data_IF_260028746505
#
_entry.id   IF_260028746505
#
_cell.length_a   1.000
_cell.length_b   1.000
_cell.length_c   1.000
_cell.angle_alpha   90.00
_cell.angle_beta   90.00
_cell.angle_gamma   90.00
#
_symmetry.space_group_name_H-M   'P 1'
#
loop_
_entity.id
_entity.type
_entity.pdbx_description
1 polymer ?
#
# COMPACT_ATOMS: atom_id res chain seq x y z
N UNK A 1 15.17 -16.70 -12.63
CA UNK A 1 13.70 -16.66 -11.64
C UNK A 1 13.38 -17.41 -12.18
N UNK A 2 12.46 -18.78 -11.91
CA UNK A 2 11.41 -19.49 -12.62
C UNK A 2 10.58 -18.47 -12.47
N UNK A 3 9.58 -18.02 -13.20
CA UNK A 3 8.47 -17.06 -13.61
C UNK A 3 7.30 -18.24 -12.47
N UNK A 4 6.81 -17.52 -11.73
CA UNK A 4 5.29 -18.46 -11.14
C UNK A 4 3.96 -18.29 -12.21
N UNK A 5 4.45 -18.86 -13.20
CA UNK A 5 3.70 -18.83 -14.32
C UNK A 5 2.80 -19.98 -14.16
N UNK A 6 1.44 -20.32 -14.95
CA UNK A 6 0.87 -21.11 -14.96
C UNK A 6 1.75 -22.35 -15.52
N UNK A 7 1.48 -23.49 -14.73
CA UNK A 7 2.06 -25.19 -15.72
C UNK A 7 1.32 -25.24 -16.98
N UNK A 8 1.77 -25.95 -17.76
CA UNK A 8 1.31 -26.03 -19.15
C UNK A 8 0.23 -26.82 -19.51
N UNK A 9 -0.40 -27.54 -18.58
CA UNK A 9 -1.56 -28.68 -18.18
C UNK A 9 -2.84 -27.30 -18.05
N UNK A 10 -2.83 -26.24 -16.76
CA UNK A 10 -3.65 -25.41 -16.45
C UNK A 10 -3.68 -24.74 -17.77
N UNK A 11 -2.62 -24.23 -18.64
CA UNK A 11 -2.53 -23.49 -19.72
C UNK A 11 -3.63 -24.35 -20.99
N UNK A 12 -3.48 -25.34 -21.02
CA UNK A 12 -4.08 -26.19 -22.04
C UNK A 12 -5.97 -26.35 -21.39
N UNK A 13 -5.94 -26.00 -20.67
CA UNK A 13 -7.47 -25.70 -19.93
C UNK A 13 -7.78 -24.49 -20.43
N UNK A 14 -7.17 -23.38 -20.33
CA UNK A 14 -7.04 -22.14 -20.16
C UNK A 14 -7.54 -21.93 -22.06
N UNK A 15 -7.04 -22.19 -22.68
CA UNK A 15 -7.05 -22.54 -23.96
C UNK A 15 -8.59 -22.76 -24.81
N UNK A 16 -9.62 -23.63 -23.70
CA UNK A 16 -11.04 -24.05 -24.77
C UNK A 16 -11.83 -23.12 -25.07
N UNK A 17 -11.65 -22.66 -26.12
CA UNK A 17 -12.57 -21.88 -26.99
C UNK A 17 -14.22 -22.08 -27.01
N UNK A 18 -14.22 -23.47 -27.03
CA UNK A 18 -15.28 -24.33 -27.35
C UNK A 18 -16.39 -24.33 -25.42
N UNK A 19 -15.62 -24.47 -24.91
CA UNK A 19 -15.78 -25.16 -23.29
C UNK A 19 -16.83 -23.68 -22.73
N UNK A 20 -18.10 -24.12 -22.22
CA UNK A 20 -18.62 -23.44 -21.12
C UNK A 20 -17.72 -22.51 -19.88
N UNK A 21 -17.57 -20.90 -19.78
CA UNK A 21 -16.58 -20.46 -18.59
C UNK A 21 -16.78 -21.23 -17.50
N UNK A 22 -18.14 -21.83 -17.07
CA UNK A 22 -18.73 -22.22 -16.02
C UNK A 22 -17.90 -23.38 -15.80
N UNK A 23 -17.76 -24.37 -17.01
CA UNK A 23 -17.32 -25.82 -17.10
C UNK A 23 -15.94 -25.54 -16.99
N UNK A 24 -15.62 -24.58 -17.55
CA UNK A 24 -14.09 -24.49 -17.50
C UNK A 24 -13.42 -23.89 -15.91
N UNK A 25 -13.97 -23.59 -15.26
CA UNK A 25 -13.41 -22.77 -13.98
C UNK A 25 -14.06 -23.97 -13.00
N UNK A 26 -15.12 -24.54 -13.07
CA UNK A 26 -15.25 -26.37 -12.15
C UNK A 26 -14.20 -26.95 -12.57
N UNK A 27 -13.76 -27.43 -13.72
CA UNK A 27 -12.35 -27.59 -14.21
C UNK A 27 -11.30 -27.33 -13.96
N UNK A 28 -10.81 -26.40 -13.56
CA UNK A 28 -9.42 -25.24 -13.23
C UNK A 28 -9.78 -25.50 -11.75
N UNK A 29 -11.09 -25.42 -10.80
CA UNK A 29 -10.83 -25.63 -9.08
C UNK A 29 -10.81 -27.17 -9.23
N UNK A 30 -10.89 -28.17 -9.83
CA UNK A 30 -11.09 -29.42 -9.97
C UNK A 30 -9.58 -29.81 -9.81
N UNK A 31 -7.87 -29.21 -11.24
CA UNK A 31 -7.46 -29.34 -11.27
C UNK A 31 -6.39 -28.80 -10.25
N UNK A 32 -6.90 -27.94 -9.30
CA UNK A 32 -6.28 -27.34 -8.07
C UNK A 32 -6.47 -28.03 -7.19
N UNK A 33 -7.59 -28.96 -6.88
CA UNK A 33 -7.86 -29.41 -5.50
C UNK A 33 -7.07 -30.28 -5.27
N UNK A 34 -6.33 -29.98 -3.74
CA UNK A 34 -5.20 -30.54 -3.04
C UNK A 34 -3.67 -29.44 -3.70
N UNK A 35 -3.61 -28.40 -4.21
CA UNK A 35 -3.17 -28.07 -4.34
C UNK A 35 -2.99 -26.44 -3.71
N UNK A 36 -2.17 -25.62 -3.54
CA UNK A 36 -2.48 -24.22 -2.78
C UNK A 36 -3.05 -23.64 -4.10
N UNK A 37 -4.83 -23.66 -3.96
CA UNK A 37 -5.65 -22.58 -4.80
C UNK A 37 -5.26 -21.70 -4.86
N UNK A 38 -4.64 -20.67 -4.06
CA UNK A 38 -4.43 -19.48 -4.06
C UNK A 38 -3.28 -19.07 -4.96
N UNK A 39 -2.30 -20.01 -4.74
CA UNK A 39 -0.70 -19.94 -5.39
C UNK A 39 -1.04 -19.78 -6.85
N UNK A 40 -2.48 -21.14 -7.71
CA UNK A 40 -2.29 -21.33 -8.25
C UNK A 40 -3.88 -20.23 -9.10
N UNK A 41 -4.68 -19.42 -8.55
CA UNK A 41 -4.93 -18.04 -8.59
C UNK A 41 -4.01 -16.92 -8.60
N UNK A 42 -3.20 -16.96 -8.24
CA UNK A 42 -2.67 -15.95 -8.23
C UNK A 42 -1.50 -15.96 -9.52
N UNK A 43 -0.83 -17.40 -9.96
CA UNK A 43 -0.30 -17.98 -11.27
C UNK A 43 -1.02 -17.45 -12.13
N UNK A 44 -2.66 -17.67 -12.22
CA UNK A 44 -3.36 -17.08 -13.51
C UNK A 44 -3.56 -16.22 -13.50
N UNK A 45 -3.36 -15.19 -12.14
CA UNK A 45 -3.20 -13.75 -12.46
C UNK A 45 -1.96 -12.89 -12.96
N UNK A 46 -1.05 -13.81 -12.39
CA UNK A 46 0.63 -13.02 -12.90
C UNK A 46 0.16 -13.65 -14.28
N UNK A 47 -0.24 -14.90 -14.81
CA UNK A 47 0.35 -14.75 -16.38
C UNK A 47 -0.80 -13.69 -17.42
N UNK A 48 -2.09 -13.79 -16.91
CA UNK A 48 -2.67 -12.39 -17.29
C UNK A 48 -2.25 -11.52 -17.73
N UNK A 49 -1.89 -10.26 -16.21
CA UNK A 49 -1.02 -9.65 -16.43
C UNK A 49 0.40 -9.77 -17.57
N UNK A 50 1.37 -10.43 -17.24
CA UNK A 50 2.49 -10.49 -18.34
C UNK A 50 2.19 -10.78 -19.61
N UNK A 51 0.89 -11.49 -19.84
CA UNK A 51 0.29 -10.96 -21.36
C UNK A 51 -0.38 -10.02 -22.06
N UNK A 52 -0.90 -9.26 -20.80
CA UNK A 52 -1.48 -8.04 -21.11
C UNK A 52 -0.22 -6.88 -21.12
N UNK A 53 0.60 -7.33 -20.89
CA UNK A 53 1.80 -5.99 -20.97
C UNK A 53 2.78 -6.20 -21.85
N UNK A 54 2.71 -7.37 -22.98
CA UNK A 54 3.36 -7.90 -23.43
C UNK A 54 3.94 -7.35 -24.89
N UNK A 55 4.84 -7.43 -25.83
CA UNK A 55 4.94 -6.46 -26.86
C UNK A 55 4.01 -7.58 -28.03
N UNK A 56 4.17 -9.01 -27.49
CA UNK A 56 3.80 -10.02 -28.39
C UNK A 56 3.15 -11.37 -27.95
N UNK A 57 1.85 -11.16 -27.14
CA UNK A 57 1.15 -11.88 -26.23
C UNK A 57 1.30 -13.35 -26.59
N UNK A 58 1.02 -13.35 -28.18
CA UNK A 58 0.43 -14.75 -29.04
C UNK A 58 1.75 -15.46 -29.03
N UNK A 59 3.31 -14.91 -29.09
CA UNK A 59 4.46 -15.51 -28.63
C UNK A 59 4.97 -16.11 -27.06
N UNK A 60 4.44 -15.14 -26.36
CA UNK A 60 4.49 -14.84 -25.06
C UNK A 60 3.98 -16.41 -24.35
N UNK A 61 2.90 -16.25 -24.96
CA UNK A 61 1.57 -17.50 -25.20
C UNK A 61 2.45 -18.85 -25.29
N UNK A 62 2.50 -18.82 -26.34
CA UNK A 62 3.21 -20.11 -27.07
C UNK A 62 4.70 -20.91 -26.30
N UNK A 63 5.68 -19.37 -25.61
CA UNK A 63 6.71 -19.67 -24.94
C UNK A 63 6.04 -20.86 -23.48
N UNK A 64 5.00 -19.91 -23.27
CA UNK A 64 4.83 -20.38 -21.84
C UNK A 64 4.26 -21.84 -21.85
N UNK A 65 3.58 -22.10 -23.22
CA UNK A 65 3.37 -23.74 -23.47
C UNK A 65 4.49 -24.74 -23.75
N UNK A 66 5.35 -24.32 -23.98
CA UNK A 66 6.44 -24.96 -24.05
C UNK A 66 7.35 -25.58 -25.51
N UNK A 67 6.68 -24.17 -26.25
CA UNK A 67 7.47 -23.79 -27.75
C UNK A 67 7.84 -24.71 -28.97
N UNK A 68 6.97 -25.81 -28.79
CA UNK A 68 7.28 -26.82 -29.73
C UNK A 68 5.72 -27.50 -30.83
N UNK A 69 4.89 -26.65 -30.63
CA UNK A 69 4.18 -26.74 -31.98
C UNK A 69 4.47 -26.64 -33.28
N UNK A 70 5.11 -27.25 -34.00
CA UNK A 70 4.95 -26.95 -35.20
C UNK A 70 4.10 -26.72 -36.24
N UNK A 71 2.51 -26.51 -35.74
CA UNK A 71 1.90 -26.11 -36.68
C UNK A 71 1.52 -24.97 -37.14
N UNK A 72 1.68 -24.34 -38.39
CA UNK A 72 1.11 -22.90 -38.88
C UNK A 72 0.03 -22.85 -38.73
N UNK A 73 -0.40 -21.46 -38.94
CA UNK A 73 -1.25 -20.49 -38.99
C UNK A 73 -1.61 -19.71 -37.92
N UNK A 74 -1.06 -18.62 -37.37
CA UNK A 74 -1.78 -17.56 -36.41
C UNK A 74 -3.17 -17.25 -36.31
N UNK A 75 -3.91 -17.68 -37.16
CA UNK A 75 -5.23 -17.61 -36.83
C UNK A 75 -5.62 -18.52 -35.25
N UNK A 76 -5.40 -19.65 -35.01
CA UNK A 76 -5.45 -20.08 -34.24
C UNK A 76 -4.90 -19.88 -33.00
N UNK A 77 -3.69 -19.18 -32.98
CA UNK A 77 -3.05 -18.01 -32.26
C UNK A 77 -3.60 -17.35 -31.05
N UNK A 78 -4.40 -16.23 -32.11
CA UNK A 78 -5.38 -15.34 -31.73
C UNK A 78 -6.39 -15.97 -30.61
N UNK A 79 -7.25 -16.90 -31.55
CA UNK A 79 -7.96 -17.73 -30.91
C UNK A 79 -7.49 -18.22 -29.33
N UNK A 80 -6.26 -18.73 -29.10
CA UNK A 80 -5.97 -19.52 -27.92
C UNK A 80 -5.91 -18.10 -27.09
N UNK A 81 -4.94 -17.34 -27.57
CA UNK A 81 -4.78 -16.11 -26.69
C UNK A 81 -6.16 -15.21 -25.95
N UNK A 82 -6.99 -15.54 -26.67
CA UNK A 82 -8.87 -14.85 -26.53
C UNK A 82 -9.14 -15.67 -25.48
N UNK A 83 -8.92 -17.02 -25.92
CA UNK A 83 -9.45 -18.26 -24.97
C UNK A 83 -9.45 -18.08 -23.53
N UNK A 84 -7.68 -18.12 -23.59
CA UNK A 84 -7.12 -17.76 -22.32
C UNK A 84 -7.26 -16.38 -21.65
N UNK A 85 -7.18 -15.47 -22.15
CA UNK A 85 -8.15 -14.09 -21.36
C UNK A 85 -9.20 -14.10 -21.11
N UNK A 86 -10.13 -14.59 -21.75
CA UNK A 86 -11.62 -14.51 -21.32
C UNK A 86 -12.24 -15.69 -20.44
N UNK A 87 -11.46 -17.07 -19.95
CA UNK A 87 -11.55 -18.06 -19.51
C UNK A 87 -10.65 -17.11 -18.36
N UNK A 88 -9.88 -16.87 -18.10
CA UNK A 88 -9.03 -16.66 -17.27
C UNK A 88 -9.55 -15.47 -16.57
N UNK A 89 -10.40 -14.57 -16.87
CA UNK A 89 -10.82 -13.44 -15.85
C UNK A 89 -12.60 -13.87 -15.45
N UNK A 90 -12.93 -15.07 -16.14
CA UNK A 90 -14.03 -15.91 -15.29
C UNK A 90 -13.75 -16.07 -14.54
N UNK A 91 -12.42 -17.12 -14.61
CA UNK A 91 -12.33 -17.99 -13.23
C UNK A 91 -11.94 -17.13 -12.11
N UNK A 92 -10.76 -15.85 -12.23
CA UNK A 92 -10.89 -14.85 -11.08
C UNK A 92 -12.45 -13.63 -10.40
N UNK A 93 -13.40 -13.99 -11.46
CA UNK A 93 -14.92 -14.01 -10.83
C UNK A 93 -15.18 -15.15 -10.40
N UNK A 94 -15.02 -16.34 -10.78
CA UNK A 94 -16.12 -17.32 -10.12
C UNK A 94 -15.47 -17.71 -8.81
N UNK A 95 -13.89 -18.03 -8.71
CA UNK A 95 -13.34 -18.14 -7.28
C UNK A 95 -14.16 -16.76 -5.89
N UNK A 96 -14.59 -15.64 -6.24
CA UNK A 96 -15.25 -14.90 -5.72
C UNK A 96 -16.65 -14.98 -5.78
N UNK A 97 -17.28 -15.37 -6.45
CA UNK A 97 -18.75 -15.26 -7.14
C UNK A 97 -19.31 -15.64 -5.51
N UNK A 98 -19.22 -15.83 -4.55
CA UNK A 98 -19.95 -16.39 -3.17
C UNK A 98 -19.67 -14.90 -2.59
N UNK A 99 -19.33 -13.47 -2.98
CA UNK A 99 -18.91 -12.63 -2.50
C UNK A 99 -19.42 -11.44 -3.29
N UNK A 100 -19.91 -10.32 -2.21
CA UNK A 100 -20.12 -9.33 -3.47
C UNK A 100 -19.18 -8.83 -4.37
N UNK A 101 -19.36 -8.45 -5.48
CA UNK A 101 -18.33 -7.79 -6.31
C UNK A 101 -17.46 -6.78 -5.80
N UNK A 102 -18.09 -6.01 -5.09
CA UNK A 102 -17.29 -4.87 -4.32
C UNK A 102 -16.29 -5.22 -3.34
N UNK A 103 -16.33 -6.59 -3.15
CA UNK A 103 -15.00 -7.42 -2.27
C UNK A 103 -13.93 -8.37 -3.14
N UNK A 104 -14.08 -8.06 -4.35
CA UNK A 104 -13.26 -8.78 -5.21
C UNK A 104 -11.93 -8.13 -5.55
N UNK A 105 -10.77 -8.97 -5.17
CA UNK A 105 -9.76 -8.61 -5.05
C UNK A 105 -9.24 -7.76 -6.16
N UNK A 106 -9.67 -8.46 -7.50
CA UNK A 106 -9.74 -8.10 -9.19
C UNK A 106 -9.94 -7.44 -9.58
N UNK A 107 -11.24 -6.07 -8.35
CA UNK A 107 -11.98 -5.06 -8.94
C UNK A 107 -11.42 -3.79 -9.22
N UNK A 108 -9.99 -3.50 -8.62
CA UNK A 108 -9.28 -2.62 -9.07
C UNK A 108 -8.98 -2.55 -10.63
N UNK A 109 -8.48 -3.69 -10.85
CA UNK A 109 -7.67 -3.67 -12.14
C UNK A 109 -8.57 -3.75 -13.38
N UNK A 110 -10.05 -4.68 -13.37
CA UNK A 110 -11.25 -4.44 -13.62
C UNK A 110 -11.36 -3.25 -14.41
N UNK A 111 -12.01 -2.48 -13.10
CA UNK A 111 -12.08 -1.00 -12.91
C UNK A 111 -11.01 -0.16 -14.23
N UNK A 112 -9.51 -0.23 -13.55
CA UNK A 112 -8.56 0.08 -14.34
C UNK A 112 -8.39 -0.13 -15.87
N UNK A 113 -9.06 -1.41 -16.35
CA UNK A 113 -8.62 -1.64 -18.05
C UNK A 113 -9.93 -1.12 -18.58
N UNK A 114 -11.33 -1.09 -17.53
CA UNK A 114 -12.47 -0.79 -18.32
C UNK A 114 -12.18 0.93 -19.11
N UNK A 115 -11.57 1.81 -18.13
CA UNK A 115 -11.06 3.21 -18.14
C UNK A 115 -10.08 3.40 -19.42
N UNK A 116 -8.92 3.15 -19.37
CA UNK A 116 -8.02 2.67 -19.99
C UNK A 116 -8.14 2.46 -21.72
N UNK A 117 -9.47 1.63 -21.61
CA UNK A 117 -9.49 1.02 -23.19
C UNK A 117 -11.33 2.24 -23.41
N UNK A 118 -11.79 2.96 -22.48
CA UNK A 118 -12.72 3.55 -22.79
C UNK A 118 -11.77 5.30 -23.66
N UNK A 119 -10.83 5.89 -22.84
CA UNK A 119 -9.92 6.77 -23.11
C UNK A 119 -9.28 6.36 -24.58
N UNK A 120 -9.01 4.77 -25.16
CA UNK A 120 -8.09 4.77 -26.42
C UNK A 120 -9.15 4.77 -27.35
N UNK A 121 -10.29 4.44 -26.92
CA UNK A 121 -11.65 4.60 -27.89
C UNK A 121 -12.10 5.92 -28.42
N UNK A 122 -11.64 7.07 -27.88
CA UNK A 122 -11.87 8.20 -28.11
C UNK A 122 -10.77 8.93 -29.37
N UNK A 123 -9.51 8.48 -30.29
CA UNK A 123 -8.92 8.59 -30.61
C UNK A 123 -9.23 8.26 -32.11
N UNK A 124 -10.31 7.35 -32.34
CA UNK A 124 -10.90 7.42 -34.08
C UNK A 124 -9.84 6.50 -35.29
N UNK A 125 -8.68 6.13 -34.55
CA UNK A 125 -8.10 5.94 -35.68
C UNK A 125 -8.46 4.16 -35.63
N UNK A 126 -8.65 4.39 -37.95
CA UNK A 126 -9.92 3.64 -38.20
C UNK A 126 -8.91 2.51 -38.50
N UNK A 127 -7.55 2.05 -38.03
CA UNK A 127 -7.18 0.62 -37.78
C UNK A 127 -6.68 -0.08 -36.91
N UNK A 128 -8.15 -0.68 -36.45
CA UNK A 128 -7.72 -1.25 -35.04
C UNK A 128 -6.63 -2.65 -35.28
N UNK A 129 -5.74 -2.76 -34.02
CA UNK A 129 -5.16 -3.78 -34.46
C UNK A 129 -5.48 -5.11 -33.63
N UNK A 130 -5.21 -6.44 -34.56
CA UNK A 130 -5.89 -7.83 -33.50
C UNK A 130 -5.87 -7.64 -31.99
N UNK A 131 -4.67 -7.26 -31.45
CA UNK A 131 -4.76 -6.77 -29.91
C UNK A 131 -5.49 -6.05 -29.13
N UNK A 132 -6.11 -4.80 -29.78
CA UNK A 132 -6.97 -4.16 -29.42
C UNK A 132 -8.39 -4.71 -29.75
N UNK A 133 -8.67 -6.09 -30.96
CA UNK A 133 -10.12 -6.24 -31.08
C UNK A 133 -9.84 -7.53 -29.55
N UNK A 134 -8.88 -7.77 -29.76
CA UNK A 134 -8.29 -8.56 -28.09
C UNK A 134 -9.02 -8.00 -26.80
N UNK A 135 -8.73 -6.81 -27.00
CA UNK A 135 -8.76 -6.49 -25.38
C UNK A 135 -9.88 -5.98 -25.42
N UNK A 136 -10.71 -5.09 -26.68
CA UNK A 136 -12.22 -4.75 -26.58
C UNK A 136 -13.16 -5.85 -26.10
N UNK A 137 -12.92 -7.24 -26.79
CA UNK A 137 -14.01 -8.46 -26.10
C UNK A 137 -13.52 -8.48 -24.66
N UNK A 138 -11.89 -8.65 -24.56
CA UNK A 138 -11.87 -8.89 -22.77
C UNK A 138 -12.54 -7.92 -21.77
N UNK A 139 -12.43 -6.61 -22.17
CA UNK A 139 -12.97 -5.57 -21.58
C UNK A 139 -14.88 -5.89 -21.71
N UNK A 140 -15.27 -6.12 -22.89
CA UNK A 140 -16.54 -5.96 -22.69
C UNK A 140 -17.29 -7.35 -21.77
N UNK A 141 -16.22 -8.71 -21.91
CA UNK A 141 -16.78 -9.47 -20.54
C UNK A 141 -16.56 -9.49 -19.16
N UNK A 142 -15.33 -8.81 -18.53
CA UNK A 142 -15.25 -8.00 -17.47
C UNK A 142 -16.41 -6.96 -17.10
N UNK A 143 -17.00 -5.89 -18.25
CA UNK A 143 -18.38 -5.04 -18.12
C UNK A 143 -19.66 -5.98 -17.68
N UNK A 144 -19.56 -6.73 -18.08
CA UNK A 144 -20.45 -7.77 -17.92
C UNK A 144 -20.48 -8.23 -16.44
N UNK A 145 -19.26 -8.73 -16.06
CA UNK A 145 -18.65 -9.14 -14.65
C UNK A 145 -19.46 -8.52 -14.03
N UNK A 146 -19.03 -6.88 -13.93
CA UNK A 146 -19.09 -5.94 -13.03
C UNK A 146 -20.45 -5.47 -12.95
N UNK A 147 -20.89 -5.65 -14.21
CA UNK A 147 -22.97 -5.35 -14.58
C UNK A 147 -23.53 -6.75 -14.13
N UNK A 148 -22.63 -7.35 -13.12
CA UNK A 148 -23.60 -8.68 -12.52
C UNK A 148 -24.42 -9.62 -12.95
N UNK A 149 -23.25 -9.64 -14.43
CA UNK A 149 -23.87 -10.78 -15.47
C UNK A 149 -23.00 -12.41 -15.33
N UNK A 150 -22.42 -11.88 -13.94
CA UNK A 150 -21.25 -13.37 -14.07
C UNK A 150 -21.85 -14.59 -14.14
N UNK A 151 -22.62 -15.05 -13.67
CA UNK A 151 -23.72 -16.52 -13.45
C UNK A 151 -24.14 -17.00 -15.39
N UNK A 152 -25.18 -15.41 -16.02
CA UNK A 152 -25.48 -15.96 -17.37
C UNK A 152 -24.46 -15.67 -18.31
N UNK A 153 -22.98 -15.27 -17.79
CA UNK A 153 -21.73 -15.47 -18.63
C UNK A 153 -21.10 -17.08 -18.29
N UNK A 154 -21.46 -17.93 -17.73
CA UNK A 154 -20.95 -18.95 -17.34
C UNK A 154 -21.40 -20.35 -18.10
N UNK A 155 -22.57 -19.95 -18.68
CA UNK A 155 -23.44 -20.82 -19.47
C UNK A 155 -22.78 -20.43 -20.99
N UNK A 156 -21.88 -19.12 -21.60
CA UNK A 156 -21.51 -19.17 -22.58
C UNK A 156 -20.15 -19.99 -22.79
N UNK A 157 -19.73 -19.88 -24.36
CA UNK A 157 -18.23 -20.27 -24.82
C UNK A 157 -17.61 -19.10 -24.63
N UNK A 158 -16.29 -18.75 -25.00
CA UNK A 158 -15.39 -17.87 -25.53
C UNK A 158 -15.51 -17.79 -26.93
N UNK A 159 -16.50 -19.03 -27.68
CA UNK A 159 -16.64 -18.62 -28.84
C UNK A 159 -17.83 -17.87 -29.13
N UNK A 160 -18.98 -18.59 -28.41
CA UNK A 160 -20.23 -17.46 -28.58
C UNK A 160 -20.47 -16.59 -27.79
N UNK A 161 -19.09 -15.91 -27.07
CA UNK A 161 -19.38 -14.81 -26.60
C UNK A 161 -18.77 -13.94 -27.42
N UNK A 162 -17.91 -13.73 -28.27
CA UNK A 162 -17.45 -12.85 -29.19
C UNK A 162 -18.34 -12.89 -30.44
N UNK A 163 -18.50 -14.13 -31.31
CA UNK A 163 -20.02 -14.50 -32.20
C UNK A 163 -21.49 -13.70 -32.07
N UNK A 164 -21.53 -13.19 -30.35
CA UNK A 164 -22.65 -12.93 -30.23
C UNK A 164 -22.78 -11.00 -29.80
N UNK A 165 -21.09 -10.96 -30.45
CA UNK A 165 -20.42 -9.31 -29.48
C UNK A 165 -21.25 -8.85 -29.09
N UNK A 166 -20.89 -9.36 -27.54
CA UNK A 166 -21.81 -8.82 -26.74
C UNK A 166 -21.04 -7.64 -26.14
N UNK A 167 -21.67 -6.29 -25.62
CA UNK A 167 -21.31 -5.46 -25.11
C UNK A 167 -22.09 -5.16 -23.78
N UNK A 168 -21.88 -4.16 -22.68
CA UNK A 168 -22.35 -4.41 -21.44
C UNK A 168 -21.94 -2.69 -21.16
N UNK A 169 -23.34 -1.42 -20.58
CA UNK A 169 -22.95 -0.61 -20.19
C UNK A 169 -22.61 -0.54 -18.95
N UNK A 170 -22.01 -0.12 -18.15
CA UNK A 170 -21.62 -0.19 -16.81
C UNK A 170 -21.36 1.15 -16.78
N UNK A 171 -22.30 1.93 -14.94
CA UNK A 171 -21.15 3.37 -14.45
C UNK A 171 -20.18 2.87 -13.49
N UNK A 172 -19.03 2.76 -14.17
CA UNK A 172 -17.61 2.81 -13.00
C UNK A 172 -17.52 3.31 -11.98
N UNK A 173 -18.33 4.77 -11.92
CA UNK A 173 -18.14 5.29 -10.73
C UNK A 173 -18.86 4.60 -9.54
N UNK A 174 -19.84 3.76 -9.56
CA UNK A 174 -20.85 3.09 -8.30
C UNK A 174 -19.37 2.04 -7.44
N UNK A 175 -18.17 1.92 -8.11
CA UNK A 175 -17.32 1.41 -7.49
C UNK A 175 -16.03 2.38 -6.53
N UNK A 176 -16.27 3.15 -7.14
CA UNK A 176 -15.62 4.46 -6.31
C UNK A 176 -15.34 4.27 -5.06
N UNK A 177 -16.49 4.03 -4.05
CA UNK A 177 -16.75 3.55 -2.78
C UNK A 177 -15.59 2.18 -2.26
N UNK A 178 -16.08 1.31 -3.44
CA UNK A 178 -15.40 -0.11 -2.56
C UNK A 178 -14.15 0.18 -3.03
N UNK A 179 -13.65 0.28 -4.12
CA UNK A 179 -12.27 0.43 -4.74
C UNK A 179 -11.30 1.61 -3.27
N UNK A 180 -12.26 2.79 -3.02
CA UNK A 180 -11.58 3.35 -1.50
C UNK A 180 -11.81 2.55 -0.06
N UNK A 181 -12.71 1.62 0.15
CA UNK A 181 -12.58 0.78 0.99
C UNK A 181 -11.53 -0.37 1.07
N UNK A 182 -11.15 -0.52 -0.32
CA UNK A 182 -9.83 -1.71 -0.92
C UNK A 182 -8.43 -0.82 -0.58
N UNK A 183 -8.54 0.62 -0.36
CA UNK A 183 -7.34 0.81 -0.11
C UNK A 183 -6.94 1.80 -1.97
N UNK A 184 -7.21 1.15 -3.02
CA UNK A 184 -6.97 2.06 -4.01
C UNK A 184 -6.78 3.33 -4.31
N UNK A 185 -7.89 3.86 -3.73
CA UNK A 185 -7.99 5.56 -4.08
C UNK A 185 -7.46 6.11 -2.88
N UNK A 186 -6.94 6.87 -2.44
CA UNK A 186 -6.65 8.01 -1.36
C UNK A 186 -8.28 8.80 -1.10
N UNK A 187 -8.09 8.67 0.34
CA UNK A 187 -9.15 9.73 0.40
C UNK A 187 -9.17 11.11 0.05
N UNK A 188 -10.33 11.55 -1.16
CA UNK A 188 -10.00 12.91 -1.89
C UNK A 188 -10.60 13.67 -0.09
N UNK A 189 -9.63 14.25 -0.18
CA UNK A 189 -9.87 15.26 1.18
C UNK A 189 -11.57 16.15 1.28
N UNK A 190 -12.09 15.19 1.63
CA UNK A 190 -13.73 15.88 1.90
C UNK A 190 -14.01 17.23 2.89
N UNK A 191 -12.74 17.91 3.05
CA UNK A 191 -12.79 18.76 3.96
C UNK A 191 -12.85 20.07 3.30
N UNK A 192 -12.55 19.81 1.72
CA UNK A 192 -12.67 21.43 0.83
C UNK A 192 -14.24 22.08 0.89
N UNK A 193 -15.18 21.95 1.28
CA UNK A 193 -16.28 22.10 1.84
C UNK A 193 -15.89 23.60 2.55
N UNK A 194 -15.62 24.81 1.53
CA UNK A 194 -15.94 26.29 1.84
C UNK A 194 -15.44 26.52 3.09
N UNK A 195 -14.46 27.26 2.92
CA UNK A 195 -14.08 28.99 3.95
C UNK A 195 -13.17 29.84 3.23
N UNK A 196 -14.25 30.42 2.79
CA UNK A 196 -14.10 31.78 2.14
C UNK A 196 -14.21 32.76 3.67
N UNK A 197 -13.44 33.26 3.84
CA UNK A 197 -13.58 34.23 4.59
C UNK A 197 -12.08 35.33 5.02
N UNK A 198 -11.74 35.86 4.55
CA UNK A 198 -11.49 37.49 5.08
C UNK A 198 -10.58 37.82 5.80
N UNK A 199 -9.67 38.35 5.28
CA UNK A 199 -8.99 39.93 6.07
C UNK A 199 -8.61 40.19 7.21
N UNK A 200 -7.33 39.80 7.87
CA UNK A 200 -6.67 41.36 7.60
C UNK A 200 -5.15 41.59 8.70
N UNK A 201 -4.54 41.91 8.42
CA UNK A 201 -3.37 42.74 8.69
C UNK A 201 -3.60 43.54 10.10
N UNK A 202 -2.82 42.98 11.66
CA UNK A 202 -2.15 44.45 12.10
C UNK A 202 -0.76 44.17 12.56
N UNK A 203 -0.08 45.14 12.08
CA UNK A 203 1.40 45.59 12.92
C UNK A 203 1.52 46.06 13.86
N UNK A 204 2.45 46.24 14.80
CA UNK A 204 2.56 47.38 15.89
C UNK A 204 4.01 47.00 16.21
N UNK A 205 4.38 48.00 16.04
CA UNK A 205 6.19 48.28 16.68
C UNK A 205 6.19 48.87 18.57
N UNK A 206 6.59 48.34 19.14
CA UNK A 206 7.86 49.05 20.06
C UNK A 206 7.83 50.57 20.70
N UNK A 207 7.70 50.71 21.95
CA UNK A 207 8.92 50.99 22.54
C UNK A 207 9.53 50.92 23.82
N UNK A 208 10.81 51.10 24.59
CA UNK A 208 11.30 50.78 25.38
C UNK A 208 11.32 51.59 26.54
N UNK A 209 12.06 51.84 28.11
CA UNK A 209 12.81 52.20 28.73
C UNK A 209 13.15 51.93 30.28
N UNK A 210 14.39 52.32 30.74
CA UNK A 210 15.57 51.68 31.92
C UNK A 210 15.51 52.01 33.14
N UNK A 211 16.16 51.45 33.93
CA UNK A 211 16.74 51.56 35.35
C UNK A 211 15.89 50.78 36.37
N UNK A 212 16.95 50.81 37.60
CA UNK A 212 18.34 50.91 38.06
C UNK A 212 18.14 50.00 39.55
N UNK A 213 18.93 49.41 40.36
CA UNK A 213 19.62 49.11 41.70
C UNK A 213 18.33 48.72 42.80
N UNK A 214 18.68 48.31 44.12
CA UNK A 214 20.06 47.98 44.22
C UNK A 214 19.49 46.54 45.17
N UNK A 215 21.42 45.94 46.05
CA UNK A 215 21.49 44.63 46.00
C UNK A 215 20.62 44.09 47.82
N UNK A 216 20.18 42.86 48.19
CA UNK A 216 19.65 42.55 49.18
C UNK A 216 19.52 40.82 49.21
N UNK A 217 19.94 40.38 50.04
CA UNK A 217 19.48 38.80 50.79
C UNK A 217 19.52 37.44 49.87
N UNK A 218 19.69 36.26 50.52
CA UNK A 218 20.18 34.98 49.61
C UNK A 218 18.72 34.83 49.18
N UNK A 219 18.20 35.00 47.84
CA UNK A 219 16.81 34.55 47.06
C UNK A 219 16.94 33.56 47.22
N UNK A 220 15.29 32.76 47.33
CA UNK A 220 15.46 31.16 46.66
C UNK A 220 15.33 31.30 44.96
N UNK A 221 15.69 30.53 44.46
CA UNK A 221 16.07 30.16 43.35
C UNK A 221 14.63 30.90 42.81
N UNK A 222 15.82 31.92 41.78
CA UNK A 222 15.26 33.23 40.53
C UNK A 222 14.62 32.45 39.31
N UNK A 223 12.93 32.75 39.06
CA UNK A 223 12.32 32.03 38.35
C UNK A 223 12.71 31.97 36.63
N UNK A 224 14.10 33.44 36.74
CA UNK A 224 14.65 33.24 35.40
C UNK A 224 15.68 32.16 34.78
N UNK A 225 15.79 31.42 35.98
CA UNK A 225 16.74 30.04 35.60
C UNK A 225 16.16 29.23 35.00
N UNK A 226 14.86 28.55 35.48
CA UNK A 226 14.06 27.82 34.80
C UNK A 226 13.70 27.87 33.38
N UNK A 227 13.37 29.29 32.90
CA UNK A 227 13.28 29.63 31.09
C UNK A 227 14.41 29.63 30.69
N UNK A 228 15.32 29.52 31.16
CA UNK A 228 17.09 29.58 30.33
C UNK A 228 17.31 28.02 29.93
N UNK A 229 16.96 27.12 31.02
CA UNK A 229 16.73 25.83 30.96
C UNK A 229 15.85 25.02 30.15
N UNK A 230 14.61 25.45 30.13
CA UNK A 230 13.49 25.19 29.00
C UNK A 230 14.06 25.17 27.95
N UNK A 231 14.87 26.59 27.58
CA UNK A 231 15.27 26.97 26.11
C UNK A 231 16.11 25.97 25.36
N UNK A 232 17.23 26.05 27.01
CA UNK A 232 18.40 24.93 26.26
C UNK A 232 17.90 23.47 26.14
N UNK A 233 16.54 23.37 26.63
CA UNK A 233 16.25 21.40 26.40
C UNK A 233 15.36 21.49 24.96
N UNK A 234 14.88 22.78 24.82
CA UNK A 234 14.27 22.73 23.52
C UNK A 234 14.99 22.92 22.29
N UNK A 235 15.97 23.63 22.55
CA UNK A 235 16.99 23.70 21.45
C UNK A 235 17.59 21.97 21.22
N UNK A 236 18.01 21.33 22.82
CA UNK A 236 18.77 20.05 22.34
C UNK A 236 17.60 19.21 21.81
N UNK A 237 16.13 19.10 21.80
CA UNK A 237 15.43 18.76 21.75
C UNK A 237 15.58 18.61 19.86
N UNK A 238 15.57 20.22 19.79
CA UNK A 238 15.20 20.36 17.99
C UNK A 238 16.24 19.90 16.94
N UNK A 239 17.74 20.06 18.02
CA UNK A 239 19.37 19.50 17.27
C UNK A 239 18.92 17.76 17.30
N UNK A 240 18.73 17.05 18.22
CA UNK A 240 18.22 15.86 18.11
C UNK A 240 17.37 15.64 16.97
N UNK A 241 16.70 16.14 16.63
CA UNK A 241 15.89 15.83 15.43
C UNK A 241 16.21 15.97 14.11
N UNK A 242 17.89 16.03 13.82
CA UNK A 242 18.60 16.13 12.46
C UNK A 242 19.94 15.59 12.89
N UNK A 243 20.29 15.42 14.50
CA UNK A 243 21.57 14.90 14.37
C UNK A 243 21.66 13.92 15.68
N UNK A 244 22.36 12.93 15.60
CA UNK A 244 22.36 12.11 17.08
C UNK A 244 22.99 12.54 18.17
N UNK A 245 22.72 11.79 18.97
CA UNK A 245 22.83 12.89 20.18
C UNK A 245 23.29 11.56 21.13
N UNK A 246 24.35 11.97 22.27
CA UNK A 246 24.81 11.00 23.45
C UNK A 246 23.76 10.54 23.71
N UNK A 247 23.91 9.03 23.91
CA UNK A 247 22.92 8.06 24.91
C UNK A 247 22.15 8.70 26.13
N UNK A 248 23.10 9.02 26.99
CA UNK A 248 23.75 9.82 28.62
C UNK A 248 23.07 11.21 27.89
N UNK A 249 23.00 12.16 27.03
CA UNK A 249 22.73 12.98 27.07
C UNK A 249 21.06 12.82 26.52
N UNK A 250 20.66 11.87 26.19
CA UNK A 250 18.78 11.76 25.85
C UNK A 250 18.16 11.43 27.20
N UNK A 251 19.20 10.39 28.09
CA UNK A 251 18.21 9.96 29.07
C UNK A 251 18.41 10.86 30.27
N UNK A 252 19.77 12.01 30.31
CA UNK A 252 19.50 13.31 31.43
C UNK A 252 18.22 13.96 30.70
N UNK A 253 17.89 14.62 29.23
CA UNK A 253 16.64 15.28 28.91
C UNK A 253 15.42 14.70 29.40
N UNK A 254 15.09 13.30 29.40
CA UNK A 254 13.94 12.79 29.83
C UNK A 254 14.02 12.50 31.40
N UNK A 255 15.10 12.08 32.03
CA UNK A 255 15.23 12.19 33.51
C UNK A 255 15.09 13.42 34.35
N UNK A 256 15.42 14.38 33.64
CA UNK A 256 15.32 16.49 33.84
C UNK A 256 13.49 16.42 33.49
N UNK A 257 13.50 16.14 32.20
CA UNK A 257 11.69 16.32 31.91
C UNK A 257 10.60 15.89 33.26
N UNK A 258 11.32 14.39 32.95
CA UNK A 258 10.07 13.63 34.39
C UNK A 258 9.93 14.13 35.60
N UNK A 259 11.21 14.60 36.22
CA UNK A 259 11.49 15.10 37.35
C UNK A 259 10.56 16.34 37.66
N UNK A 260 10.57 17.28 36.23
CA UNK A 260 10.12 18.73 36.59
C UNK A 260 8.59 18.65 35.52
N UNK A 261 7.74 18.23 36.14
CA UNK A 261 6.57 17.82 35.28
C UNK A 261 5.94 19.57 34.64
N UNK A 262 5.82 20.48 35.40
CA UNK A 262 5.86 22.04 34.86
C UNK A 262 6.47 22.20 33.12
N UNK A 263 7.89 21.35 32.96
CA UNK A 263 8.72 21.62 31.88
C UNK A 263 7.64 21.09 30.69
N UNK A 264 6.67 19.70 31.03
CA UNK A 264 6.25 18.79 29.80
C UNK A 264 4.85 20.03 29.80
N UNK A 265 4.31 21.00 29.76
CA UNK A 265 3.34 22.27 29.77
C UNK A 265 3.77 23.22 28.97
N UNK A 266 5.46 23.17 28.92
CA UNK A 266 6.19 24.66 28.65
C UNK A 266 6.65 24.06 26.83
N UNK A 267 6.79 22.48 26.78
CA UNK A 267 7.44 21.86 25.44
C UNK A 267 6.22 22.33 24.01
N UNK A 268 6.69 23.37 23.70
CA UNK A 268 5.81 24.20 22.43
C UNK A 268 5.09 22.96 21.34
N UNK A 269 4.42 22.68 21.21
CA UNK A 269 3.76 22.26 19.93
C UNK A 269 4.64 21.34 18.69
N UNK A 270 5.28 22.85 18.48
CA UNK A 270 5.76 22.66 17.24
C UNK A 270 7.26 21.68 17.25
N UNK A 271 7.46 21.16 18.43
CA UNK A 271 8.28 20.12 18.82
C UNK A 271 7.46 18.89 18.34
N UNK A 272 6.40 18.72 18.28
CA UNK A 272 5.16 17.57 18.34
C UNK A 272 5.12 17.64 17.11
N UNK A 273 5.53 18.31 15.96
CA UNK A 273 5.05 18.84 14.93
C UNK A 273 5.70 17.33 13.96
N UNK A 274 4.57 16.76 13.05
CA UNK A 274 4.73 15.62 11.94
C UNK A 274 6.64 15.98 11.15
N UNK A 275 7.11 17.10 11.62
CA UNK A 275 8.22 17.57 10.73
C UNK A 275 9.34 16.97 11.81
N UNK A 276 9.53 16.94 13.09
CA UNK A 276 10.33 16.65 14.28
C UNK A 276 10.27 15.36 15.02
N UNK A 277 9.17 14.72 15.44
CA UNK A 277 8.63 13.17 15.61
C UNK A 277 9.53 12.50 14.61
N UNK A 278 9.40 12.53 13.28
CA UNK A 278 10.37 11.44 12.66
C UNK A 278 11.53 10.87 12.51
N UNK A 279 12.42 12.73 12.94
CA UNK A 279 13.48 12.97 13.03
C UNK A 279 14.02 12.49 14.29
N UNK A 280 13.27 12.71 15.30
CA UNK A 280 13.82 11.92 16.80
C UNK A 280 13.78 10.40 16.46
N UNK A 281 12.61 10.13 15.73
CA UNK A 281 12.64 8.59 15.67
C UNK A 281 14.03 8.03 15.44
N UNK A 282 14.61 8.77 14.14
CA UNK A 282 15.89 8.07 13.28
C UNK A 282 17.21 8.73 13.59
N UNK A 283 16.91 9.59 14.56
CA UNK A 283 17.98 9.86 14.50
C UNK A 283 18.35 9.50 16.16
N UNK A 284 17.30 9.45 17.13
CA UNK A 284 16.78 9.64 19.08
C UNK A 284 16.20 8.70 19.29
N UNK A 285 15.99 7.57 18.75
CA UNK A 285 14.75 6.79 19.27
C UNK A 285 14.10 7.02 20.58
N UNK A 286 15.44 6.49 21.56
CA UNK A 286 15.22 6.81 23.05
C UNK A 286 14.48 8.05 23.93
N UNK A 287 15.53 9.11 22.95
CA UNK A 287 14.52 10.32 23.15
C UNK A 287 13.31 10.72 23.07
N UNK A 288 13.03 10.26 21.27
CA UNK A 288 11.38 9.83 21.02
C UNK A 288 10.52 9.37 21.80
N UNK A 289 10.73 8.24 22.25
CA UNK A 289 9.60 7.50 22.93
C UNK A 289 9.87 7.96 24.45
N UNK A 290 11.04 8.59 24.90
CA UNK A 290 10.23 8.91 26.39
C UNK A 290 9.68 10.27 26.45
N UNK A 291 9.61 11.25 25.57
CA UNK A 291 9.16 12.32 25.21
C UNK A 291 7.81 11.77 24.80
N UNK A 292 7.49 11.02 23.73
CA UNK A 292 5.88 10.94 23.30
C UNK A 292 5.28 10.19 24.91
N UNK A 293 5.80 9.12 25.31
CA UNK A 293 5.57 8.65 26.80
C UNK A 293 5.22 9.49 27.46
N UNK A 294 6.13 10.21 28.19
CA UNK A 294 5.94 11.64 28.98
C UNK A 294 4.72 12.65 28.49
N UNK A 295 4.53 12.76 27.51
CA UNK A 295 3.50 13.56 26.85
C UNK A 295 1.94 12.84 26.59
N UNK A 296 2.59 11.76 26.31
CA UNK A 296 0.91 10.88 26.01
C UNK A 296 0.67 10.52 27.43
N UNK A 297 1.39 10.72 28.63
CA UNK A 297 0.58 10.54 30.05
C UNK A 297 0.29 11.41 30.88
N UNK A 298 1.45 12.71 30.53
CA UNK A 298 1.09 13.74 31.37
C UNK A 298 1.05 15.18 30.79
N UNK A 299 0.88 14.98 29.36
CA UNK A 299 0.62 16.36 28.58
C UNK A 299 -0.53 17.02 28.52
N UNK A 300 -0.61 17.95 28.19
CA UNK A 300 -1.68 19.01 27.65
C UNK A 300 -2.84 18.49 26.58
N UNK A 301 -4.30 18.40 26.98
CA UNK A 301 -5.17 17.92 25.77
C UNK A 301 -4.31 18.00 24.36
N UNK A 302 -3.68 19.58 23.93
CA UNK A 302 -3.23 19.78 23.02
C UNK A 302 -2.29 19.32 22.61
N UNK A 303 -0.96 19.12 23.28
CA UNK A 303 0.33 18.24 23.16
C UNK A 303 0.20 16.78 22.51
N UNK A 304 -0.94 15.85 23.43
CA UNK A 304 -1.52 14.66 22.99
C UNK A 304 -2.08 14.33 21.82
N UNK A 305 -3.40 15.78 21.50
CA UNK A 305 -3.75 15.70 20.30
C UNK A 305 -2.60 15.48 18.77
N UNK A 306 -1.60 16.21 19.21
CA UNK A 306 -0.71 17.05 18.09
C UNK A 306 0.41 15.50 17.67
N UNK A 307 0.67 15.27 19.21
CA UNK A 307 1.69 13.95 19.06
C UNK A 307 0.96 12.80 17.98
N UNK A 308 -0.20 12.19 18.80
CA UNK A 308 -1.38 11.48 18.22
C UNK A 308 -1.37 11.60 16.62
N UNK A 309 -1.39 13.11 15.97
CA UNK A 309 -1.32 13.69 14.63
C UNK A 309 -0.07 13.14 14.04
N UNK A 310 0.75 13.11 14.82
CA UNK A 310 2.23 13.15 14.02
C UNK A 310 2.55 11.75 13.73
N UNK A 311 2.08 10.50 14.51
CA UNK A 311 2.64 9.15 14.99
C UNK A 311 2.56 8.47 14.03
N UNK A 312 0.80 8.23 12.93
CA UNK A 312 1.47 8.24 11.55
C UNK A 312 2.46 8.61 10.28
N UNK A 313 3.21 9.36 10.95
CA UNK A 313 4.23 10.14 10.37
C UNK A 313 5.74 9.62 10.38
N UNK A 314 5.44 8.77 11.16
CA UNK A 314 6.50 7.83 12.32
C UNK A 314 7.52 6.65 10.85
N UNK A 315 8.68 6.68 10.53
CA UNK A 315 9.46 5.95 9.51
C UNK A 315 9.31 4.13 9.86
N UNK A 316 9.21 4.34 8.77
CA UNK A 316 8.95 2.27 8.74
C UNK A 316 9.87 1.78 9.17
N UNK A 317 10.99 2.11 9.92
CA UNK A 317 12.12 1.68 10.41
C UNK A 317 11.44 1.27 11.63
N UNK A 318 12.97 0.06 11.80
CA UNK A 318 12.68 -0.90 12.89
C UNK A 318 12.15 -0.06 14.51
N UNK A 319 13.13 1.23 14.70
CA UNK A 319 12.69 2.07 15.34
C UNK A 319 11.55 2.80 15.84
N UNK A 320 11.12 2.93 14.26
CA UNK A 320 9.58 3.79 14.45
C UNK A 320 8.45 2.56 14.61
N UNK A 321 9.00 1.52 14.28
CA UNK A 321 7.61 0.49 14.31
C UNK A 321 7.60 -0.19 15.80
N UNK A 322 8.86 -0.15 16.15
CA UNK A 322 8.87 -0.62 18.29
C UNK A 322 8.56 0.79 19.08
N UNK A 323 8.96 1.86 18.49
CA UNK A 323 8.08 3.16 19.16
C UNK A 323 6.41 2.56 19.30
N UNK A 324 5.59 2.73 18.02
CA UNK A 324 4.38 2.33 17.70
C UNK A 324 4.24 1.00 18.83
N UNK A 325 4.61 -0.30 18.40
CA UNK A 325 4.53 -1.49 19.15
C UNK A 325 4.24 -0.97 20.32
N UNK A 326 5.34 -0.50 21.13
CA UNK A 326 5.28 -0.15 22.79
C UNK A 326 4.16 1.00 23.08
N UNK A 327 4.26 2.12 22.16
CA UNK A 327 2.79 3.12 22.31
C UNK A 327 1.18 2.23 22.58
N UNK A 328 1.36 1.27 21.73
CA UNK A 328 0.16 0.29 21.37
C UNK A 328 -0.10 -0.48 22.39
N UNK A 329 1.09 -1.23 22.33
CA UNK A 329 0.86 -2.20 23.44
C UNK A 329 1.70 -2.51 24.76
N UNK A 330 2.57 -1.68 24.86
CA UNK A 330 2.60 -1.25 26.37
C UNK A 330 2.10 -0.65 27.64
N UNK A 331 1.63 0.27 27.04
CA UNK A 331 1.64 1.50 27.64
C UNK A 331 -0.15 2.18 27.93
N UNK A 332 -0.96 1.55 27.02
CA UNK A 332 -2.85 1.41 26.88
C UNK A 332 -2.43 3.23 26.79
N UNK A 333 -1.46 3.81 26.61
CA UNK A 333 -2.22 5.84 26.81
C UNK A 333 -3.26 5.84 25.50
N UNK A 334 -3.62 5.29 24.89
CA UNK A 334 -3.65 5.52 23.57
C UNK A 334 -5.57 4.74 23.95
N UNK A 335 -6.78 5.48 23.28
CA UNK A 335 -7.99 4.50 23.37
C UNK A 335 -7.58 3.31 22.57
N UNK A 336 -8.62 2.74 22.28
CA UNK A 336 -8.67 1.44 22.12
C UNK A 336 -8.72 1.80 20.39
N UNK A 337 -9.98 2.88 20.26
CA UNK A 337 -9.92 2.76 18.76
C UNK A 337 -9.07 3.85 18.46
N UNK A 338 -7.95 5.14 18.71
CA UNK A 338 -6.80 5.53 18.55
C UNK A 338 -5.94 4.61 18.14
N UNK A 339 -5.56 3.43 18.69
CA UNK A 339 -4.32 2.71 18.32
C UNK A 339 -5.33 1.99 17.03
N UNK A 340 -5.80 1.20 17.16
CA UNK A 340 -6.54 0.95 16.04
C UNK A 340 -6.74 1.78 14.44
N UNK A 341 -6.96 3.20 14.74
CA UNK A 341 -6.71 4.01 13.55
C UNK A 341 -5.36 4.09 13.52
N UNK A 342 -4.90 4.31 14.46
CA UNK A 342 -2.77 4.59 14.14
C UNK A 342 -2.20 3.32 13.45
N UNK A 343 -3.22 1.83 14.10
CA UNK A 343 -2.08 0.67 13.53
C UNK A 343 -2.59 0.87 11.90
N UNK A 344 -3.68 1.05 11.36
CA UNK A 344 -4.19 0.96 10.33
C UNK A 344 -3.73 1.55 9.35
N UNK A 345 -3.27 3.42 9.86
CA UNK A 345 -2.46 4.23 9.08
C UNK A 345 -1.07 3.93 8.72
N UNK A 346 -0.67 3.22 9.28
CA UNK A 346 0.79 2.84 9.64
C UNK A 346 1.08 1.76 8.80
N UNK A 347 0.10 0.60 8.77
CA UNK A 347 -0.22 -0.07 7.91
C UNK A 347 -0.39 -0.19 6.19
N UNK A 348 -1.06 0.82 5.83
CA UNK A 348 -1.17 0.91 4.54
C UNK A 348 -0.52 2.42 4.11
N UNK A 349 -0.12 3.42 5.04
CA UNK A 349 1.34 3.61 4.35
C UNK A 349 2.38 2.86 4.48
N UNK A 350 2.55 2.11 5.28
CA UNK A 350 3.78 1.53 5.21
C UNK A 350 3.63 0.31 3.64
N UNK A 351 2.15 -0.27 3.42
CA UNK A 351 2.91 -1.04 2.57
C UNK A 351 2.52 -0.46 0.87
N UNK A 352 2.43 1.01 1.03
CA UNK A 352 2.02 1.83 -0.13
C UNK A 352 3.65 2.31 -0.44
N UNK A 353 4.26 2.51 1.04
CA UNK A 353 5.83 3.17 0.46
C UNK A 353 6.46 2.15 0.10
N UNK A 354 6.67 0.25 0.59
CA UNK A 354 7.14 -0.34 0.01
C UNK A 354 6.66 -0.64 -1.29
N UNK A 355 5.63 -0.70 -1.96
CA UNK A 355 5.13 -0.40 -3.38
C UNK A 355 5.68 0.69 -4.44
N UNK A 356 6.19 2.05 -3.57
CA UNK A 356 6.94 2.95 -4.19
C UNK A 356 8.24 2.38 -4.14
N UNK A 357 8.53 1.74 -3.78
CA UNK A 357 10.35 1.29 -3.87
C UNK A 357 10.42 0.45 -4.89
N UNK A 358 9.65 -0.71 -5.02
CA UNK A 358 9.84 -0.85 -6.50
C UNK A 358 8.96 -0.76 -8.15
N UNK A 359 8.08 0.45 -7.85
CA UNK A 359 7.40 1.34 -8.74
C UNK A 359 8.53 1.84 -9.79
N UNK A 360 9.44 2.58 -8.98
CA UNK A 360 10.24 3.80 -9.26
C UNK A 360 11.73 2.80 -9.91
N UNK A 361 11.59 2.14 -10.62
CA UNK A 361 12.80 0.99 -11.40
C UNK A 361 11.92 1.12 -12.81
N UNK A 362 10.69 1.07 -13.11
CA UNK A 362 9.94 1.09 -14.66
C UNK A 362 9.79 2.52 -15.42
N UNK A 363 10.46 3.22 -15.11
CA UNK A 363 10.19 4.75 -16.07
C UNK A 363 10.84 4.43 -17.13
N UNK A 364 11.13 4.45 -18.27
CA UNK A 364 12.01 4.51 -19.25
C UNK A 364 12.00 6.02 -19.91
N UNK A 365 13.07 6.36 -19.50
CA UNK A 365 13.05 7.72 -20.41
C UNK A 365 13.48 7.75 -21.72
N UNK A 366 11.94 8.07 -21.79
CA UNK A 366 11.74 8.29 -23.36
C UNK A 366 11.84 9.89 -23.57
N UNK A 367 12.71 10.52 -23.70
CA UNK A 367 12.75 11.83 -24.16
C UNK A 367 13.80 11.75 -25.03
N UNK A 368 13.12 11.93 -27.15
CA UNK A 368 13.91 12.20 -27.90
C UNK A 368 13.96 13.67 -27.87
N UNK A 369 15.46 14.03 -27.26
CA UNK A 369 15.54 15.77 -28.06
C UNK A 369 16.64 15.72 -28.34
N UNK A 370 16.13 15.98 -29.44
CA UNK A 370 17.52 16.56 -30.75
C UNK A 370 18.69 16.81 -30.49
N UNK A 371 19.26 16.42 -31.16
CA UNK A 371 21.14 16.81 -31.87
C UNK A 371 21.12 17.95 -31.34
N UNK A 372 21.99 19.12 -30.49
CA UNK A 372 23.09 20.13 -30.55
C UNK A 372 23.94 19.35 -30.03
N UNK A 373 25.15 19.54 -31.45
CA UNK A 373 26.36 19.36 -31.56
C UNK A 373 27.08 20.96 -31.03
N UNK A 374 27.73 20.53 -29.98
CA UNK A 374 29.19 21.42 -29.59
C UNK A 374 29.59 21.41 -28.54
N UNK A 375 30.97 20.63 -28.11
CA UNK A 375 31.71 20.05 -27.79
C UNK A 375 32.41 21.06 -26.81
N UNK A 376 32.45 20.83 -25.62
CA UNK A 376 33.18 20.60 -24.33
C UNK A 376 33.39 19.73 -23.20
N UNK A 377 34.96 18.97 -23.65
CA UNK A 377 35.42 18.55 -22.97
C UNK A 377 35.89 18.99 -21.34
N UNK A 378 34.96 18.37 -20.67
CA UNK A 378 35.26 18.29 -19.45
C UNK A 378 35.43 16.78 -18.40
N UNK A 379 36.59 16.80 -17.98
CA UNK A 379 36.88 15.38 -17.18
C UNK A 379 36.20 15.35 -15.74
N UNK A 380 34.91 15.47 -15.31
CA UNK A 380 34.56 15.15 -14.49
C UNK A 380 34.23 13.59 -14.34
N UNK A 381 34.36 13.15 -13.70
CA UNK A 381 34.45 10.98 -13.46
C UNK A 381 32.94 11.53 -12.91
N UNK A 382 31.72 10.50 -13.91
CA UNK A 382 30.72 10.25 -13.48
C UNK A 382 30.60 8.84 -13.17
N UNK A 383 30.82 8.79 -11.66
CA UNK A 383 30.54 8.03 -10.94
C UNK A 383 29.04 7.72 -10.63
N UNK A 384 28.59 6.78 -11.49
CA UNK A 384 27.18 5.99 -12.08
C UNK A 384 26.66 5.39 -11.11
N UNK A 385 25.73 6.01 -9.86
CA UNK A 385 24.84 5.58 -9.55
C UNK A 385 23.80 4.88 -10.22
N UNK A 386 24.38 3.59 -10.49
CA UNK A 386 23.13 2.65 -11.63
C UNK A 386 22.78 1.80 -9.95
N UNK A 387 22.01 2.36 -9.13
CA UNK A 387 21.36 1.40 -7.88
C UNK A 387 21.14 0.21 -8.54
N UNK A 388 21.59 -1.20 -8.34
CA UNK A 388 21.20 -2.23 -9.27
C UNK A 388 19.84 -2.40 -8.78
N UNK A 389 19.14 -2.38 -9.83
CA UNK A 389 17.31 -3.07 -9.35
C UNK A 389 17.44 -4.19 -8.06
N UNK A 390 18.07 -4.82 -8.07
CA UNK A 390 18.80 -5.90 -6.94
C UNK A 390 18.94 -5.87 -5.46
N UNK A 391 19.49 -4.04 -5.51
CA UNK A 391 19.26 -3.39 -4.43
C UNK A 391 18.50 -2.52 -4.10
N UNK A 392 17.37 -2.51 -4.91
CA UNK A 392 15.99 -2.02 -4.48
C UNK A 392 14.89 -2.66 -4.00
N UNK A 393 15.01 -4.04 -4.88
CA UNK A 393 14.48 -4.89 -4.30
C UNK A 393 14.44 -5.52 -2.92
N UNK A 394 16.08 -5.70 -2.78
CA UNK A 394 16.78 -6.33 -0.91
C UNK A 394 16.15 -5.28 -0.21
N UNK A 395 15.93 -3.64 -0.24
CA UNK A 395 15.47 -3.21 0.27
C UNK A 395 14.15 -2.77 0.17
N UNK A 396 13.16 -3.27 -0.77
CA UNK A 396 11.46 -3.43 -0.43
C UNK A 396 11.08 -4.83 0.36
N UNK A 397 11.92 -5.99 0.16
CA UNK A 397 11.90 -7.09 0.79
C UNK A 397 12.34 -6.74 2.45
N UNK A 398 13.36 -5.79 2.94
CA UNK A 398 13.70 -5.35 4.01
C UNK A 398 12.21 -4.89 5.09
N UNK A 399 11.73 -4.41 4.21
CA UNK A 399 10.14 -3.30 4.66
C UNK A 399 9.30 -4.09 4.49
N UNK A 400 9.16 -5.15 3.92
CA UNK A 400 7.97 -6.17 4.00
C UNK A 400 8.34 -6.92 4.89
N UNK A 401 9.03 -7.41 5.68
CA UNK A 401 9.69 -8.26 6.27
C UNK A 401 9.40 -7.14 7.86
N UNK A 402 9.57 -6.54 7.80
CA UNK A 402 9.19 -5.54 9.16
C UNK A 402 7.87 -4.98 9.24
N UNK A 403 6.92 -4.69 8.00
CA UNK A 403 6.29 -4.88 8.47
C UNK A 403 5.21 -6.02 9.00
N UNK A 404 5.60 -7.14 8.56
CA UNK A 404 5.34 -8.71 8.99
C UNK A 404 5.87 -8.86 10.45
N UNK A 405 6.62 -8.61 10.69
CA UNK A 405 7.17 -8.67 12.20
C UNK A 405 6.06 -7.60 13.01
N UNK A 406 6.00 -6.39 12.78
CA UNK A 406 5.44 -5.54 13.36
C UNK A 406 3.52 -5.95 13.48
N UNK A 407 3.24 -6.68 12.44
CA UNK A 407 2.09 -7.38 12.46
C UNK A 407 1.63 -8.59 13.51
N UNK A 408 2.63 -9.29 13.60
CA UNK A 408 2.91 -10.26 14.09
C UNK A 408 3.21 -10.38 15.66
N UNK A 409 3.93 -8.80 15.58
CA UNK A 409 3.77 -8.23 17.17
C UNK A 409 2.57 -7.99 17.50
N UNK A 410 1.55 -7.00 17.12
CA UNK A 410 0.60 -6.78 17.46
C UNK A 410 -0.78 -7.92 17.52
N UNK A 411 -0.42 -9.10 16.93
CA UNK A 411 -1.60 -10.31 16.92
C UNK A 411 -0.84 -10.86 18.36
N UNK A 412 0.16 -11.71 18.25
CA UNK A 412 0.76 -12.00 19.20
C UNK A 412 0.46 -11.45 20.82
N UNK A 413 0.56 -10.19 20.90
CA UNK A 413 0.14 -9.14 22.14
C UNK A 413 -1.59 -9.20 22.36
N UNK A 414 -2.37 -9.42 21.40
CA UNK A 414 -3.93 -9.91 21.20
C UNK A 414 -4.43 -8.11 21.30
N UNK A 415 -3.31 -7.27 20.99
CA UNK A 415 -3.84 -6.37 20.85
C UNK A 415 -4.81 -5.33 19.76
N UNK A 416 -4.30 -6.23 18.56
CA UNK A 416 -5.77 -6.46 17.43
C UNK A 416 -5.62 -7.72 16.90
N UNK A 417 -7.45 -7.88 16.84
CA UNK A 417 -7.47 -9.07 16.73
C UNK A 417 -7.32 -9.62 14.82
N UNK A 418 -7.18 -10.75 14.59
CA UNK A 418 -6.88 -11.09 13.34
C UNK A 418 -7.64 -10.63 12.16
N UNK A 419 -9.07 -10.78 12.38
CA UNK A 419 -10.24 -10.19 11.67
C UNK A 419 -10.05 -8.68 11.24
N UNK A 420 -9.75 -7.35 12.03
CA UNK A 420 -9.59 -5.99 12.47
C UNK A 420 -8.23 -6.12 11.54
N UNK A 421 -7.35 -6.91 11.28
CA UNK A 421 -5.67 -6.34 10.42
C UNK A 421 -6.62 -7.56 8.88
N UNK A 422 -7.52 -8.25 8.54
CA UNK A 422 -7.50 -8.83 7.48
C UNK A 422 -7.20 -8.69 6.10
N UNK A 423 -7.85 -7.46 6.09
CA UNK A 423 -7.66 -6.46 4.69
C UNK A 423 -6.17 -6.64 4.49
N UNK A 424 -5.31 -5.73 5.66
CA UNK A 424 -4.10 -5.16 5.75
C UNK A 424 -3.05 -6.73 5.30
N UNK A 425 -3.69 -7.64 6.04
CA UNK A 425 -2.62 -8.57 5.55
C UNK A 425 -3.01 -9.04 4.60
N UNK A 426 -3.97 -9.66 4.06
CA UNK A 426 -4.33 -10.00 2.43
C UNK A 426 -3.43 -9.15 1.43
N UNK A 427 -3.78 -7.87 1.82
CA UNK A 427 -2.84 -6.75 0.74
C UNK A 427 -1.62 -7.40 0.89
N UNK A 428 -0.99 -7.10 2.16
CA UNK A 428 0.93 -7.53 1.94
C UNK A 428 1.06 -9.34 1.64
N UNK A 429 0.30 -9.33 1.76
CA UNK A 429 0.12 -10.96 1.67
C UNK A 429 0.06 -11.13 0.13
N UNK A 430 -0.82 -10.65 -0.78
CA UNK A 430 -0.83 -10.79 -2.22
C UNK A 430 0.24 -10.08 -3.16
N UNK A 431 0.42 -8.64 -2.55
CA UNK A 431 1.17 -8.24 -3.29
C UNK A 431 2.62 -8.31 -2.74
N UNK A 432 3.21 -8.51 -1.67
CA UNK A 432 4.37 -8.82 -1.57
C UNK A 432 4.40 -10.55 -1.59
N UNK A 433 3.65 -11.19 -2.01
CA UNK A 433 4.03 -12.76 -1.57
C UNK A 433 5.33 -13.27 -2.24
N UNK A 434 6.23 -12.88 -2.84
CA UNK A 434 7.78 -13.46 -3.08
C UNK A 434 8.52 -13.46 -2.16
N UNK A 435 7.90 -12.59 -0.90
CA UNK A 435 8.79 -12.50 0.56
C UNK A 435 8.27 -13.69 1.39
N UNK A 436 8.74 -14.67 2.26
CA UNK A 436 8.27 -15.94 2.65
C UNK A 436 7.59 -15.28 3.80
N UNK A 437 8.01 -14.05 4.48
CA UNK A 437 7.23 -13.58 5.91
C UNK A 437 6.07 -13.07 5.41
N UNK A 438 5.32 -12.44 4.53
CA UNK A 438 4.12 -11.70 3.89
C UNK A 438 3.40 -13.46 3.88
N UNK A 439 3.82 -14.10 2.87
CA UNK A 439 3.71 -15.82 2.65
C UNK A 439 2.73 -15.92 4.11
N UNK A 440 3.72 -16.42 4.87
CA UNK A 440 3.26 -17.13 6.28
C UNK A 440 2.24 -16.15 6.55
N UNK A 441 2.31 -15.14 7.01
CA UNK A 441 1.31 -14.16 7.93
C UNK A 441 -0.32 -14.35 7.13
N UNK A 442 -0.35 -14.78 5.78
CA UNK A 442 -1.28 -14.31 5.05
C UNK A 442 -2.03 -15.52 5.21
N UNK A 443 -0.87 -16.99 5.03
CA UNK A 443 -1.86 -18.05 4.92
C UNK A 443 -2.40 -18.63 6.92
N UNK A 444 -1.56 -18.28 7.53
CA UNK A 444 -1.97 -18.12 9.14
C UNK A 444 -2.49 -17.07 9.44
N UNK A 445 -3.47 -16.53 9.03
CA UNK A 445 -4.41 -15.58 9.16
C UNK A 445 -5.42 -15.29 8.41
N UNK A 446 -5.65 -15.09 6.96
CA UNK A 446 -6.47 -15.19 5.88
C UNK A 446 -7.11 -16.56 5.35
N UNK A 447 -6.05 -17.03 5.35
CA UNK A 447 -6.84 -18.10 4.19
C UNK A 447 -7.32 -19.78 4.96
N UNK A 448 -7.24 -20.08 6.36
CA UNK A 448 -8.32 -20.76 7.19
C UNK A 448 -9.41 -20.02 7.42
N UNK A 449 -9.49 -18.86 7.60
CA UNK A 449 -10.93 -18.18 7.87
C UNK A 449 -11.92 -18.66 6.83
N UNK A 450 -11.62 -18.48 5.97
CA UNK A 450 -13.07 -19.42 4.76
C UNK A 450 -13.32 -20.63 5.64
N UNK A 451 -12.43 -21.26 5.97
CA UNK A 451 -12.82 -23.15 5.91
C UNK A 451 -13.48 -23.12 7.77
N UNK A 452 -13.53 -22.43 8.60
CA UNK A 452 -13.91 -22.34 10.04
C UNK A 452 -15.09 -21.49 10.47
N UNK A 453 -15.07 -20.55 9.21
CA UNK A 453 -16.20 -19.85 8.90
C UNK A 453 -17.38 -20.99 8.63
N UNK A 454 -17.47 -21.84 7.64
CA UNK A 454 -18.31 -22.50 7.10
C UNK A 454 -18.58 -23.89 7.98
N UNK A 455 -17.64 -24.15 8.25
CA UNK A 455 -17.92 -25.03 9.36
C UNK A 455 -18.80 -24.63 10.63
N UNK A 456 -18.67 -23.58 11.32
CA UNK A 456 -19.81 -22.97 11.95
C UNK A 456 -20.74 -22.73 11.66
N UNK A 457 -21.06 -22.37 10.60
CA UNK A 457 -22.20 -22.52 9.65
C UNK A 457 -23.06 -23.36 9.84
N UNK A 458 -22.36 -24.45 9.54
CA UNK A 458 -22.90 -25.82 9.52
C UNK A 458 -23.57 -26.10 10.59
N UNK A 459 -22.97 -26.09 12.11
CA UNK A 459 -23.78 -26.60 13.32
C UNK A 459 -24.28 -25.20 14.22
N UNK A 460 -24.62 -24.37 13.58
CA UNK A 460 -25.73 -23.30 14.10
C UNK A 460 -26.73 -23.26 13.34
N UNK A 461 -27.00 -24.41 12.36
CA UNK A 461 -28.36 -24.21 12.03
C UNK A 461 -29.36 -25.52 12.30
N UNK A 462 -29.46 -26.09 13.07
CA UNK A 462 -29.86 -27.08 14.09
C UNK A 462 -30.76 -26.82 14.72
#
# INVERSE_FOLDING_TARGET
MALNMLTPDLLDLLIRFNAPFGQTADDFHHCILGEDEFTRIRELFFTVEVLAGCEDPMECLKQLRGGQRKHGLGAMDAQDLLAFMLNSEFILYAVHRDFDIAMNPNLANWVRMCQSTAETQGNGDASSTLLQRIQRIRVALVKGILGGQGEALGSLTPLNFVQKGMDFNIDLARFREALWKQGVYELEPLFSANTHSSTSSTTYNRPPTPNSHPPSSPHPPSSKDTTSMSQKITAAIIHGASVPLPPSLSNQIISFISSQRSLITLLSPDLLSTATIPGLVDYNPQLAQGLIFLILTNGTTTQRTEVISALPHVPITISGLELINDIVTKQRSLSADQARILIHTILEKGIRHVESLGASSTTPSSSPSALSASGVVDHTIPGTRIGSVAAQREEQTRHVKLLCLFIQSLLRSDTVEPLQLYYQIQDLGVQFMYVQEARELWIKHCANVGSEGEAARRHGGQ
#
